data_IF_174041411814
#
_entry.id   IF_174041411814
#
_cell.length_a   1.000
_cell.length_b   1.000
_cell.length_c   1.000
_cell.angle_alpha   90.00
_cell.angle_beta   90.00
_cell.angle_gamma   90.00
#
_symmetry.space_group_name_H-M   'P 1'
#
loop_
_entity.id
_entity.type
_entity.pdbx_description
1 polymer ?
#
# COMPACT_ATOMS: atom_id res chain seq x y z
N UNK A 1 -17.84 5.37 -7.68
CA UNK A 1 -16.12 4.98 -7.85
C UNK A 1 -15.24 5.95 -8.40
N UNK A 2 -13.92 6.35 -7.46
CA UNK A 2 -12.85 6.98 -7.84
C UNK A 2 -12.46 6.18 -9.18
N UNK A 3 -12.43 7.01 -9.87
CA UNK A 3 -11.31 6.19 -11.04
C UNK A 3 -10.08 5.95 -10.58
N UNK A 4 -9.03 5.04 -10.96
CA UNK A 4 -7.20 5.13 -10.42
C UNK A 4 -7.21 6.49 -11.14
N UNK A 5 -6.62 7.21 -10.66
CA UNK A 5 -5.99 8.64 -11.16
C UNK A 5 -4.91 8.31 -11.66
N UNK A 6 -3.96 7.09 -11.74
CA UNK A 6 -2.63 6.82 -11.88
C UNK A 6 -1.57 7.79 -11.15
N UNK A 7 -2.29 7.81 -10.08
CA UNK A 7 -1.21 8.46 -8.84
C UNK A 7 -0.84 7.71 -8.30
N UNK A 8 -1.08 6.78 -7.86
CA UNK A 8 -0.47 5.70 -7.38
C UNK A 8 0.82 5.18 -6.89
N UNK A 9 1.65 6.18 -5.60
CA UNK A 9 2.80 5.90 -5.10
C UNK A 9 2.55 5.60 -3.80
N UNK A 10 3.15 4.07 -3.35
CA UNK A 10 2.74 3.91 -2.05
C UNK A 10 3.95 3.84 -1.63
N UNK A 11 3.72 4.17 -0.19
CA UNK A 11 5.30 4.26 0.75
C UNK A 11 4.88 3.89 2.17
N UNK A 12 5.96 2.86 2.65
CA UNK A 12 5.63 2.82 4.12
C UNK A 12 5.60 4.11 4.59
N UNK A 13 4.78 3.99 6.14
CA UNK A 13 4.83 5.30 6.75
C UNK A 13 5.42 5.10 8.24
N UNK A 14 5.94 6.19 8.90
CA UNK A 14 6.63 5.44 10.38
C UNK A 14 5.83 4.97 11.60
N UNK A 15 4.36 5.00 11.56
CA UNK A 15 3.18 4.92 12.01
C UNK A 15 2.55 3.44 11.96
N UNK A 16 2.02 2.75 12.67
CA UNK A 16 1.45 1.21 12.77
C UNK A 16 -0.16 1.76 13.01
N UNK A 17 -0.62 0.66 12.45
CA UNK A 17 -2.16 0.75 12.55
C UNK A 17 -2.44 -0.69 13.15
N UNK A 18 -3.42 -0.42 14.20
CA UNK A 18 -3.36 -2.07 14.79
C UNK A 18 -2.03 -2.74 14.94
N UNK A 19 -1.10 -2.51 15.14
CA UNK A 19 0.11 -3.05 15.37
C UNK A 19 0.65 -3.72 13.33
N UNK A 20 -0.05 -2.89 12.72
CA UNK A 20 0.18 -3.52 11.57
C UNK A 20 1.12 -2.30 10.63
N UNK A 21 2.07 -2.77 9.87
CA UNK A 21 2.76 -1.52 9.31
C UNK A 21 1.48 -0.97 8.30
N UNK A 22 1.86 0.80 8.43
CA UNK A 22 0.61 1.18 7.51
C UNK A 22 1.36 1.69 6.16
N UNK A 23 1.05 1.64 4.89
CA UNK A 23 1.37 2.47 3.74
C UNK A 23 0.56 3.34 3.51
N UNK A 24 0.90 4.27 3.11
CA UNK A 24 0.37 5.46 2.71
C UNK A 24 0.52 6.05 0.80
N UNK A 25 -0.50 6.05 0.14
CA UNK A 25 -0.10 6.37 -0.96
C UNK A 25 -0.13 8.04 -1.11
N UNK A 26 1.38 8.56 -1.92
CA UNK A 26 1.48 9.97 -1.68
C UNK A 26 0.36 11.01 -2.47
N UNK A 27 -0.14 9.99 -3.61
CA UNK A 27 -0.42 10.76 -4.91
C UNK A 27 -2.27 10.74 -4.92
N UNK A 28 -2.86 9.71 -4.37
CA UNK A 28 -4.25 9.95 -3.52
C UNK A 28 -4.73 9.51 -2.22
N UNK A 29 -3.75 9.83 -1.04
CA UNK A 29 -4.29 9.96 0.20
C UNK A 29 -4.12 8.58 0.78
N UNK A 30 -4.67 7.71 -0.13
CA UNK A 30 -5.51 6.44 -0.01
C UNK A 30 -4.21 5.56 1.18
N UNK A 31 -4.84 4.51 2.15
CA UNK A 31 -4.21 4.10 3.34
C UNK A 31 -3.92 2.59 3.19
N UNK A 32 -3.26 1.90 3.45
CA UNK A 32 -3.47 0.19 3.29
C UNK A 32 -2.71 -0.14 4.58
N UNK A 33 -3.31 -1.67 4.94
CA UNK A 33 -2.43 -2.58 5.50
C UNK A 33 -2.46 -4.38 5.41
N UNK A 34 -1.64 -5.02 5.93
CA UNK A 34 -1.25 -6.06 5.54
C UNK A 34 -2.95 -6.87 5.76
N UNK A 35 -3.51 -6.54 6.27
CA UNK A 35 -5.01 -7.49 6.56
C UNK A 35 -6.26 -6.76 6.02
N UNK A 36 -5.78 -5.95 5.17
CA UNK A 36 -6.57 -5.64 3.97
C UNK A 36 -7.01 -6.80 2.92
N UNK A 37 -8.20 -6.94 2.63
CA UNK A 37 -8.29 -7.78 0.96
C UNK A 37 -8.27 -8.01 0.02
N UNK A 38 -7.83 -6.68 -0.03
CA UNK A 38 -6.80 -6.36 -1.64
C UNK A 38 -5.83 -5.72 -1.16
N UNK A 39 -4.42 -5.92 -2.45
CA UNK A 39 -3.13 -5.47 -2.13
C UNK A 39 -3.13 -4.07 -3.11
N UNK A 40 -2.22 -3.12 -2.74
CA UNK A 40 -1.80 -2.09 -2.99
C UNK A 40 -1.06 -1.78 -4.77
N UNK A 41 -1.72 -1.34 -5.48
CA UNK A 41 -0.69 -1.20 -6.74
C UNK A 41 -0.41 0.39 -7.15
N UNK A 42 0.96 -0.09 -7.64
CA UNK A 42 1.40 1.68 -8.13
C UNK A 42 0.77 1.97 -9.50
N UNK A 43 0.98 3.29 -9.69
CA UNK A 43 0.57 4.28 -11.23
C UNK A 43 0.73 2.86 -12.09
N UNK A 44 1.77 2.90 -11.73
CA UNK A 44 2.17 1.47 -13.24
C UNK A 44 1.35 -0.12 -13.57
N UNK A 45 0.66 -0.32 -12.51
CA UNK A 45 -0.21 -1.38 -11.91
C UNK A 45 0.69 -2.52 -11.23
N UNK A 46 1.59 -2.39 -10.94
CA UNK A 46 2.67 -3.02 -9.91
C UNK A 46 2.82 -3.21 -8.71
N UNK A 47 2.82 -3.88 -8.02
CA UNK A 47 2.48 -3.69 -6.76
C UNK A 47 3.82 -3.13 -6.07
N UNK A 48 3.89 -2.68 -5.13
CA UNK A 48 5.26 -1.83 -4.70
C UNK A 48 6.14 -2.57 -3.95
N UNK A 49 7.82 -2.91 -3.95
CA UNK A 49 8.53 -3.91 -3.34
C UNK A 49 8.35 -3.94 -2.09
N UNK A 50 8.24 -2.87 -1.26
CA UNK A 50 7.73 -2.65 -0.15
C UNK A 50 6.79 -3.46 0.20
N UNK A 51 5.25 -3.79 -0.44
CA UNK A 51 4.53 -4.42 -0.46
C UNK A 51 4.80 -5.73 -0.28
N UNK A 52 5.35 -6.33 -1.50
CA UNK A 52 5.89 -7.51 -2.16
C UNK A 52 6.89 -7.85 -0.61
N UNK A 53 8.04 -7.45 0.11
CA UNK A 53 8.73 -8.05 0.85
C UNK A 53 7.82 -8.27 1.98
N UNK A 54 7.16 -7.41 2.64
CA UNK A 54 6.20 -7.38 3.84
C UNK A 54 5.45 -8.96 3.37
N UNK A 55 4.76 -8.60 2.70
CA UNK A 55 3.76 -10.18 2.15
C UNK A 55 4.16 -11.61 2.21
N UNK A 56 5.95 -10.95 2.01
CA UNK A 56 6.61 -12.49 2.20
C UNK A 56 7.64 -12.97 3.11
N UNK A 57 7.46 -11.66 4.34
CA UNK A 57 7.91 -11.89 5.56
C UNK A 57 6.70 -12.52 6.71
N UNK A 58 5.65 -12.53 5.99
CA UNK A 58 4.63 -12.75 6.80
C UNK A 58 4.23 -14.65 6.83
N UNK A 59 4.75 -14.91 5.97
CA UNK A 59 4.56 -16.69 6.18
C UNK A 59 5.47 -17.74 7.33
#
# INVERSE_FOLDING_TARGET
MRSCRDLCNWNETPVERRGEPLFACRGCGSQWVPSEPWTPREATGEIPRAVLDLLRSGD
#
